data_IF_968582928022
#
_entry.id   IF_968582928022
#
_cell.length_a   1.000
_cell.length_b   1.000
_cell.length_c   1.000
_cell.angle_alpha   90.00
_cell.angle_beta   90.00
_cell.angle_gamma   90.00
#
_symmetry.space_group_name_H-M   'P 1'
#
loop_
_entity.id
_entity.type
_entity.pdbx_description
1 polymer ?
#
# COMPACT_ATOMS: atom_id res chain seq x y z
N UNK A 1 4.91 7.61 -7.79
CA UNK A 1 6.22 7.89 -6.86
C UNK A 1 5.47 7.20 -5.33
N UNK A 2 6.25 6.19 -4.52
CA UNK A 2 5.94 5.93 -3.44
C UNK A 2 6.42 6.49 -2.38
N UNK A 3 5.77 6.60 -0.99
CA UNK A 3 5.94 7.65 0.76
C UNK A 3 6.05 6.84 1.67
N UNK A 4 6.91 6.95 2.46
CA UNK A 4 5.87 6.29 3.62
C UNK A 4 6.02 7.34 4.67
N UNK A 5 5.14 7.19 5.44
CA UNK A 5 4.49 8.08 7.07
C UNK A 5 4.59 7.17 8.19
N UNK A 6 5.05 7.45 9.52
CA UNK A 6 4.90 6.30 10.36
C UNK A 6 3.57 6.89 11.03
N UNK A 7 2.44 5.78 11.73
CA UNK A 7 1.36 6.07 11.86
C UNK A 7 1.59 6.78 13.67
N UNK A 8 0.95 7.19 14.40
CA UNK A 8 1.31 8.17 16.14
C UNK A 8 1.86 6.64 16.60
N UNK A 9 2.82 6.78 17.97
CA UNK A 9 3.22 6.02 18.62
C UNK A 9 3.73 4.83 18.15
N UNK A 10 3.85 5.21 16.29
CA UNK A 10 4.74 4.03 15.76
C UNK A 10 4.15 2.47 16.36
N UNK A 11 2.44 2.51 16.27
CA UNK A 11 1.62 1.70 15.65
C UNK A 11 2.00 0.93 14.55
N UNK A 12 2.63 1.43 13.44
CA UNK A 12 2.58 1.04 12.07
C UNK A 12 3.20 2.06 10.58
N UNK A 13 2.75 1.88 9.61
CA UNK A 13 3.22 2.58 8.56
C UNK A 13 2.03 3.09 7.51
N UNK A 14 2.34 4.27 6.88
CA UNK A 14 0.95 4.51 5.52
C UNK A 14 1.97 4.41 4.65
N UNK A 15 1.55 3.75 3.73
CA UNK A 15 2.14 3.29 2.34
C UNK A 15 1.43 4.76 1.45
N UNK A 16 2.11 5.43 1.52
CA UNK A 16 1.70 6.43 0.37
C UNK A 16 1.96 6.30 -1.20
N UNK A 17 1.37 6.38 -2.09
CA UNK A 17 1.13 6.48 -3.73
C UNK A 17 0.58 7.58 -4.38
N UNK A 18 0.91 7.87 -5.91
CA UNK A 18 -0.01 8.06 -6.18
C UNK A 18 -0.66 6.96 -7.71
N UNK A 19 -1.77 6.93 -7.90
CA UNK A 19 -2.57 6.00 -8.61
C UNK A 19 -1.75 4.90 -9.88
N UNK A 20 -0.94 5.44 -10.13
CA UNK A 20 0.37 4.29 -10.66
C UNK A 20 0.85 3.46 -10.16
N UNK A 21 1.57 4.22 -9.20
CA UNK A 21 2.77 3.68 -8.64
C UNK A 21 1.50 2.10 -7.52
N UNK A 22 0.28 2.64 -7.19
CA UNK A 22 -0.45 1.88 -6.93
C UNK A 22 -1.02 0.76 -7.27
N UNK A 23 -0.93 1.07 -8.66
CA UNK A 23 -1.21 0.00 -9.62
C UNK A 23 -0.28 -1.12 -9.35
N UNK A 24 0.99 -0.25 -10.24
CA UNK A 24 2.18 -1.05 -10.19
C UNK A 24 2.39 -2.06 -9.42
N UNK A 25 2.25 -1.60 -7.64
CA UNK A 25 2.45 -2.20 -7.00
C UNK A 25 1.53 -3.31 -6.46
N UNK A 26 0.06 -2.93 -6.70
CA UNK A 26 -0.62 -4.26 -6.73
C UNK A 26 -0.76 -5.13 -7.92
N UNK A 27 -0.21 -5.24 -8.97
CA UNK A 27 0.51 -5.71 -10.31
C UNK A 27 1.64 -6.71 -9.36
N UNK A 28 2.61 -6.06 -8.75
CA UNK A 28 3.70 -7.08 -8.52
C UNK A 28 3.19 -7.77 -7.39
N UNK A 29 2.27 -7.50 -6.04
CA UNK A 29 1.93 -8.19 -5.33
C UNK A 29 1.47 -9.52 -5.99
N UNK A 30 0.46 -9.56 -6.76
CA UNK A 30 -0.25 -10.81 -7.68
C UNK A 30 0.80 -11.33 -7.86
N UNK A 31 1.66 -10.97 -9.15
CA UNK A 31 2.73 -11.73 -9.43
C UNK A 31 3.63 -12.18 -8.23
N UNK A 32 3.79 -11.64 -7.30
CA UNK A 32 4.20 -12.63 -6.40
C UNK A 32 3.82 -13.48 -5.79
N UNK A 33 2.70 -13.74 -5.87
CA UNK A 33 0.91 -14.48 -4.79
C UNK A 33 1.68 -15.86 -5.87
N UNK A 34 1.58 -15.38 -6.72
CA UNK A 34 1.25 -16.77 -8.30
C UNK A 34 2.65 -17.16 -8.29
N UNK A 35 3.61 -16.53 -8.48
CA UNK A 35 4.87 -17.19 -8.43
C UNK A 35 6.18 -17.77 -7.93
N UNK A 36 5.73 -17.19 -6.69
CA UNK A 36 6.40 -17.44 -5.26
C UNK A 36 6.49 -18.56 -4.83
N UNK A 37 6.75 -19.78 -4.93
CA UNK A 37 7.30 -20.52 -3.97
C UNK A 37 7.18 -20.29 -2.52
N UNK A 38 7.54 -19.66 -1.93
CA UNK A 38 7.49 -19.16 -0.75
C UNK A 38 6.34 -18.66 -0.25
N UNK A 39 5.30 -18.39 -1.02
CA UNK A 39 3.71 -18.23 -0.56
C UNK A 39 2.72 -19.35 -0.82
N UNK A 40 2.68 -19.38 0.37
CA UNK A 40 1.95 -21.19 0.87
C UNK A 40 1.00 -20.92 0.35
N UNK A 41 0.29 -19.78 1.33
CA UNK A 41 -0.84 -19.80 1.72
C UNK A 41 -1.27 -18.18 0.56
N UNK A 42 -2.08 -18.73 -0.27
CA UNK A 42 -2.13 -17.90 -1.19
C UNK A 42 -3.57 -16.18 -0.61
N UNK A 43 -4.31 -16.93 0.18
CA UNK A 43 -5.43 -15.93 0.45
C UNK A 43 -4.56 -15.52 1.80
N UNK A 44 -3.43 -15.26 2.34
CA UNK A 44 -2.53 -14.60 3.08
C UNK A 44 -2.88 -13.34 3.23
N UNK A 45 -1.74 -12.64 4.06
CA UNK A 45 -1.32 -11.22 3.79
C UNK A 45 -0.82 -10.29 2.53
N UNK A 46 -0.47 -10.93 1.82
CA UNK A 46 0.02 -10.37 0.32
C UNK A 46 -1.58 -10.13 -0.47
N UNK A 47 -2.42 -10.96 -0.16
CA UNK A 47 -3.63 -10.78 -1.13
C UNK A 47 -4.36 -10.04 -0.28
N UNK A 48 -4.57 -10.04 1.30
CA UNK A 48 -5.59 -9.04 1.90
C UNK A 48 -4.46 -7.40 1.64
N UNK A 49 -3.05 -7.69 1.65
CA UNK A 49 -2.60 -6.33 1.08
C UNK A 49 -2.85 -5.68 -0.78
N UNK A 50 -2.78 -6.80 -1.42
CA UNK A 50 -3.43 -6.14 -2.74
C UNK A 50 -4.62 -5.44 -2.58
N UNK A 51 -5.90 -6.13 -1.76
CA UNK A 51 -7.11 -5.50 -1.91
C UNK A 51 -7.11 -4.11 -1.24
N UNK A 52 -6.13 -4.08 -0.04
CA UNK A 52 -6.05 -2.62 0.42
C UNK A 52 -5.46 -1.59 -0.36
N UNK A 53 -4.50 -1.95 -1.35
CA UNK A 53 -3.67 -1.17 -2.36
C UNK A 53 -4.90 -0.71 -3.05
N UNK A 54 -5.71 -1.95 -3.72
CA UNK A 54 -6.39 -1.28 -4.89
C UNK A 54 -7.51 0.07 -4.12
N UNK A 55 -8.07 -0.61 -2.90
CA UNK A 55 -9.20 0.10 -2.04
C UNK A 55 -8.52 1.79 -2.01
N UNK A 56 -7.29 1.79 -1.25
CA UNK A 56 -6.82 2.87 -1.58
C UNK A 56 -6.39 4.04 -2.93
N UNK A 57 -6.26 3.23 -3.89
CA UNK A 57 -6.07 3.61 -4.79
C UNK A 57 -7.68 4.43 -5.99
N UNK A 58 -8.75 3.46 -5.12
CA UNK A 58 -10.22 3.99 -5.45
C UNK A 58 -10.33 4.89 -4.55
N UNK A 59 -9.48 5.40 -3.62
CA UNK A 59 -10.19 6.63 -2.54
C UNK A 59 -10.88 6.08 -1.94
N UNK A 60 -10.85 5.08 -1.32
CA UNK A 60 -11.75 4.31 -0.17
C UNK A 60 -10.73 4.24 1.42
N UNK A 61 -9.83 4.54 1.42
CA UNK A 61 -8.49 4.90 2.31
C UNK A 61 -8.20 6.63 2.26
N UNK A 62 -7.02 6.40 2.85
CA UNK A 62 -6.39 7.71 3.24
C UNK A 62 -6.27 8.61 1.58
N UNK A 63 -6.33 9.92 1.53
CA UNK A 63 -6.11 10.38 0.65
C UNK A 63 -5.48 11.86 0.81
N UNK A 64 -5.16 12.53 0.46
CA UNK A 64 -4.07 13.96 0.26
C UNK A 64 -3.56 14.33 -0.53
N UNK A 65 -4.14 15.94 -0.62
CA UNK A 65 -3.28 16.52 -1.68
C UNK A 65 -2.07 16.87 -1.21
N UNK A 66 -1.16 16.43 -2.27
CA UNK A 66 0.15 17.06 -2.46
C UNK A 66 0.75 18.27 -3.28
N UNK A 67 1.16 19.59 -2.75
CA UNK A 67 1.83 20.20 -3.87
C UNK A 67 3.22 19.46 -4.14
N UNK A 68 3.71 19.43 -5.54
CA UNK A 68 4.92 19.50 -5.66
C UNK A 68 5.74 20.76 -6.00
N UNK A 69 4.96 21.49 -6.64
CA UNK A 69 5.40 22.81 -7.19
C UNK A 69 4.07 24.03 -7.43
N UNK A 70 4.15 25.20 -7.32
CA UNK A 70 3.11 26.27 -7.41
C UNK A 70 2.14 25.52 -8.30
N UNK A 71 2.55 25.11 -9.66
CA UNK A 71 1.35 24.67 -10.27
C UNK A 71 1.04 23.25 -10.31
N UNK A 72 1.93 22.28 -9.97
CA UNK A 72 1.33 20.90 -9.69
C UNK A 72 0.79 20.25 -8.55
N UNK A 73 -0.51 19.61 -8.43
CA UNK A 73 -1.11 19.23 -7.47
C UNK A 73 -1.44 17.69 -8.22
N UNK A 74 -0.75 16.63 -7.03
CA UNK A 74 -1.16 15.61 -7.14
C UNK A 74 -2.01 14.81 -5.93
N UNK A 75 -2.80 13.65 -6.21
CA UNK A 75 -3.41 12.93 -5.52
C UNK A 75 -2.06 11.86 -5.01
N UNK A 76 -2.01 12.04 -3.14
CA UNK A 76 -1.62 10.28 -2.93
C UNK A 76 -2.73 9.91 -2.22
N UNK A 77 -2.40 8.36 -2.26
CA UNK A 77 -3.57 7.52 -1.93
C UNK A 77 -2.88 6.82 -1.05
N UNK A 78 -3.31 6.59 0.45
CA UNK A 78 -2.59 5.71 1.27
C UNK A 78 -3.10 4.66 2.04
N UNK A 79 -2.35 3.59 2.02
CA UNK A 79 -2.73 2.60 2.87
C UNK A 79 -1.87 2.11 4.46
N UNK A 80 -3.30 2.04 5.42
CA UNK A 80 -2.34 2.11 6.74
C UNK A 80 -2.03 0.35 7.21
N UNK A 81 -1.07 0.30 7.66
CA UNK A 81 -0.66 -0.83 8.07
C UNK A 81 -0.07 -0.88 9.05
N UNK A 82 -0.41 -1.82 10.33
CA UNK A 82 0.46 -1.88 11.71
C UNK A 82 1.42 -3.28 11.98
N UNK A 83 2.09 -2.48 13.01
CA UNK A 83 3.43 -3.59 12.52
C UNK A 83 2.56 -4.61 12.84
N UNK A 84 1.93 -5.77 13.64
CA UNK A 84 2.03 -7.03 13.68
C UNK A 84 1.44 -7.74 12.47
N UNK A 85 0.50 -6.98 11.49
CA UNK A 85 0.43 -7.55 10.57
C UNK A 85 1.50 -7.99 9.67
N UNK A 86 2.25 -7.07 9.41
CA UNK A 86 3.35 -7.06 8.65
C UNK A 86 4.47 -7.99 9.31
N UNK A 87 4.88 -7.98 10.52
CA UNK A 87 6.04 -8.74 11.56
C UNK A 87 5.91 -9.81 12.03
N UNK A 88 4.50 -9.86 12.21
CA UNK A 88 4.25 -11.71 12.90
C UNK A 88 3.28 -12.44 11.67
N UNK A 89 3.60 -12.34 10.87
CA UNK A 89 3.05 -13.58 9.84
C UNK A 89 3.18 -14.99 10.47
N UNK A 90 1.48 -15.35 10.44
CA UNK A 90 1.93 -16.97 11.06
C UNK A 90 1.73 -17.70 9.63
#
# INVERSE_FOLDING_TARGET
MLRYELTPNNAGFILWGDSEALNELHELIHYIVDESPLIKVKDGFMLSLAYDIRKAREGNRRVEKHQYDQHDTYKLYGVELLWPLVLVQS
#
